data_IF_818773126700
#
_entry.id   IF_818773126700
#
_cell.length_a   1.000
_cell.length_b   1.000
_cell.length_c   1.000
_cell.angle_alpha   90.00
_cell.angle_beta   90.00
_cell.angle_gamma   90.00
#
_symmetry.space_group_name_H-M   'P 1'
#
loop_
_entity.id
_entity.type
_entity.pdbx_description
1 polymer ?
#
# COMPACT_ATOMS: atom_id res chain seq x y z
N UNK A 1 -16.81 -2.63 -9.57
CA UNK A 1 -16.72 -1.84 -9.96
C UNK A 1 -15.66 -2.25 -11.31
N UNK A 2 -14.83 -1.28 -12.37
CA UNK A 2 -14.34 -2.02 -13.12
C UNK A 2 -13.17 -0.77 -12.74
N UNK A 3 -12.15 -1.40 -11.97
CA UNK A 3 -10.77 -0.39 -11.81
C UNK A 3 -10.63 0.65 -12.86
N UNK A 4 -10.64 0.74 -14.23
CA UNK A 4 -10.40 1.36 -14.83
C UNK A 4 -11.56 2.46 -14.42
N UNK A 5 -13.10 2.33 -14.27
CA UNK A 5 -13.61 3.74 -13.32
C UNK A 5 -13.11 4.59 -12.64
N UNK A 6 -12.45 4.08 -11.49
CA UNK A 6 -12.07 4.17 -10.52
C UNK A 6 -10.68 5.19 -10.38
N UNK A 7 -10.03 5.57 -11.63
CA UNK A 7 -9.41 6.51 -12.47
C UNK A 7 -9.73 8.08 -11.61
N UNK A 8 -9.17 8.52 -11.16
CA UNK A 8 -9.24 10.35 -10.56
C UNK A 8 -9.46 11.26 -11.59
N UNK A 9 -9.24 10.95 -12.80
CA UNK A 9 -9.41 12.64 -13.72
C UNK A 9 -9.97 12.00 -15.18
N UNK A 10 -10.81 12.99 -15.65
CA UNK A 10 -11.33 12.64 -16.49
C UNK A 10 -10.94 12.25 -17.94
N UNK A 11 -9.66 12.84 -18.26
CA UNK A 11 -9.29 12.36 -19.39
C UNK A 11 -7.23 11.66 -18.97
N UNK A 12 -7.23 10.51 -19.86
CA UNK A 12 -5.71 10.04 -19.15
C UNK A 12 -5.99 8.87 -19.73
N UNK A 13 -6.36 8.29 -20.62
CA UNK A 13 -7.15 6.82 -20.96
C UNK A 13 -5.70 5.70 -21.08
N UNK A 14 -4.50 6.30 -21.71
CA UNK A 14 -3.21 6.07 -22.07
C UNK A 14 -2.32 6.64 -20.72
N UNK A 15 -2.91 6.83 -19.79
CA UNK A 15 -1.25 6.48 -18.71
C UNK A 15 -2.19 6.02 -18.05
N UNK A 16 -3.65 5.64 -17.95
CA UNK A 16 -4.42 4.93 -16.98
C UNK A 16 -3.86 3.57 -16.99
N UNK A 17 -4.31 2.94 -18.29
CA UNK A 17 -3.81 1.97 -18.98
C UNK A 17 -2.33 1.27 -18.62
N UNK A 18 -1.08 1.95 -19.01
CA UNK A 18 -0.08 2.22 -18.35
C UNK A 18 -0.10 1.44 -17.11
N UNK A 19 -0.48 1.92 -16.07
CA UNK A 19 -0.49 1.43 -14.85
C UNK A 19 -1.42 0.61 -14.51
N UNK A 20 -2.10 0.43 -15.29
CA UNK A 20 -2.97 -1.10 -15.02
C UNK A 20 -1.92 -2.30 -16.04
N UNK A 21 -1.45 -1.61 -17.03
CA UNK A 21 -0.62 -2.88 -17.36
C UNK A 21 0.83 -2.72 -16.76
N UNK A 22 1.52 -1.96 -15.50
CA UNK A 22 2.19 -2.22 -14.81
C UNK A 22 1.73 -3.22 -13.74
N UNK A 23 0.50 -3.03 -13.00
CA UNK A 23 0.30 -3.43 -11.87
C UNK A 23 -0.16 -4.79 -12.55
N UNK A 24 -0.69 -5.35 -13.71
CA UNK A 24 -0.93 -6.49 -14.07
C UNK A 24 0.50 -7.31 -14.98
N UNK A 25 1.53 -7.00 -14.38
CA UNK A 25 2.93 -7.29 -14.67
C UNK A 25 3.07 -8.95 -14.30
N UNK A 26 3.94 -9.44 -15.47
CA UNK A 26 3.87 -11.45 -15.17
C UNK A 26 4.72 -11.00 -14.22
N UNK A 27 4.54 -11.58 -12.87
CA UNK A 27 5.86 -11.57 -11.49
C UNK A 27 5.51 -10.89 -10.25
N UNK A 28 4.46 -9.73 -10.31
CA UNK A 28 3.56 -9.37 -9.18
C UNK A 28 2.97 -10.51 -8.15
N UNK A 29 3.09 -10.44 -7.07
CA UNK A 29 2.07 -11.44 -5.93
C UNK A 29 1.45 -10.91 -5.41
N UNK A 30 1.73 -9.70 -4.21
CA UNK A 30 0.94 -8.97 -3.80
C UNK A 30 0.45 -7.51 -4.42
N UNK A 31 1.63 -7.13 -4.73
CA UNK A 31 1.61 -5.60 -5.28
C UNK A 31 0.83 -5.51 -6.99
N UNK A 32 0.27 -6.44 -6.95
CA UNK A 32 -0.61 -6.43 -8.21
C UNK A 32 -2.26 -5.43 -8.58
N UNK A 33 -2.79 -5.75 -9.61
CA UNK A 33 -4.31 -5.23 -9.46
C UNK A 33 -4.93 -5.49 -8.90
N UNK A 34 -5.23 -6.24 -7.73
CA UNK A 34 -6.15 -6.78 -6.69
C UNK A 34 -5.57 -5.55 -5.51
N UNK A 35 -4.50 -5.37 -4.90
CA UNK A 35 -3.59 -4.54 -4.12
C UNK A 35 -4.49 -3.30 -4.54
N UNK A 36 -4.24 -2.38 -5.83
CA UNK A 36 -4.95 -1.65 -6.01
C UNK A 36 -6.18 -1.27 -5.64
N UNK A 37 -6.75 -2.20 -6.23
CA UNK A 37 -8.22 -2.55 -5.92
C UNK A 37 -8.67 -2.15 -4.18
N UNK A 38 -7.85 -2.77 -3.50
CA UNK A 38 -7.76 -3.14 -1.86
C UNK A 38 -7.69 -2.01 -1.69
N UNK A 39 -6.29 -0.82 -1.65
CA UNK A 39 -6.06 0.19 -1.61
C UNK A 39 -7.70 1.32 -2.05
N UNK A 40 -7.68 1.51 -2.67
CA UNK A 40 -9.20 2.11 -3.48
C UNK A 40 -10.38 1.82 -2.62
N UNK A 41 -10.68 0.75 -2.48
CA UNK A 41 -11.79 0.47 -1.30
C UNK A 41 -11.76 0.55 -0.31
N UNK A 42 -10.16 0.81 0.70
CA UNK A 42 -10.23 1.72 2.08
C UNK A 42 -10.27 2.89 1.66
N UNK A 43 -9.76 3.97 0.62
CA UNK A 43 -10.22 5.12 0.38
C UNK A 43 -11.52 5.39 0.87
N UNK A 44 -12.36 4.81 -0.03
CA UNK A 44 -13.87 4.83 0.30
C UNK A 44 -13.91 4.40 1.56
N UNK A 45 -13.66 3.38 2.15
CA UNK A 45 -14.25 2.95 3.61
C UNK A 45 -14.29 4.11 4.73
N UNK A 46 -12.60 4.93 4.60
CA UNK A 46 -12.24 6.21 5.49
C UNK A 46 -13.07 7.45 4.38
N UNK A 47 -13.91 7.59 3.46
CA UNK A 47 -14.03 8.88 3.33
C UNK A 47 -15.83 8.30 3.54
N UNK A 48 -16.32 7.36 3.72
CA UNK A 48 -17.45 7.08 4.04
C UNK A 48 -17.51 7.31 5.83
N UNK A 49 -16.66 7.26 6.48
CA UNK A 49 -16.62 7.41 7.69
C UNK A 49 -16.39 8.91 8.00
N UNK A 50 -15.81 9.45 7.17
CA UNK A 50 -15.83 10.89 7.40
C UNK A 50 -14.72 11.27 7.45
N UNK A 51 -13.47 10.83 7.45
CA UNK A 51 -11.83 10.73 7.58
C UNK A 51 -11.91 12.27 5.94
N UNK A 52 -11.21 13.15 6.40
CA UNK A 52 -11.29 14.04 5.48
C UNK A 52 -9.76 14.05 4.98
N UNK A 53 -9.45 14.08 3.63
CA UNK A 53 -8.13 13.83 2.78
C UNK A 53 -8.98 14.68 1.11
N UNK A 54 -7.92 14.62 -0.07
CA UNK A 54 -8.33 15.32 -0.93
C UNK A 54 -8.38 13.68 -2.11
N UNK A 55 -9.57 13.87 -2.21
CA UNK A 55 -9.72 12.28 -3.31
C UNK A 55 -9.17 12.42 -4.58
N UNK A 56 -8.88 13.41 -4.95
CA UNK A 56 -8.24 13.55 -6.52
C UNK A 56 -6.75 13.34 -6.40
N UNK A 57 -6.41 13.95 -5.40
CA UNK A 57 -4.48 14.02 -4.87
C UNK A 57 -4.48 12.40 -4.38
N UNK A 58 -5.01 12.11 -3.19
CA UNK A 58 -4.50 10.93 -2.70
C UNK A 58 -5.03 9.51 -4.00
N UNK A 59 -6.23 9.66 -4.71
CA UNK A 59 -6.54 8.91 -5.51
C UNK A 59 -5.53 8.52 -6.51
N UNK A 60 -4.94 9.59 -6.92
CA UNK A 60 -3.66 9.60 -8.49
C UNK A 60 -2.52 9.28 -7.62
N UNK A 61 -2.04 8.92 -5.75
CA UNK A 61 -1.02 8.63 -5.12
C UNK A 61 -0.85 7.44 -5.01
N UNK A 62 -2.86 6.60 -4.68
CA UNK A 62 -3.17 5.18 -4.82
C UNK A 62 -2.74 4.53 -6.50
N UNK A 63 -3.34 5.03 -7.26
CA UNK A 63 -2.38 4.51 -8.97
C UNK A 63 -1.21 4.53 -8.87
N UNK A 64 -0.34 5.64 -8.20
CA UNK A 64 1.42 5.14 -8.28
C UNK A 64 1.83 4.48 -7.38
N UNK A 65 1.50 4.42 -6.22
CA UNK A 65 2.49 4.25 -5.14
C UNK A 65 3.16 2.84 -5.58
N UNK A 66 3.04 1.57 -6.22
CA UNK A 66 3.42 0.54 -6.53
C UNK A 66 3.17 0.60 -7.90
N UNK A 67 3.48 1.36 -8.91
CA UNK A 67 3.22 1.58 -10.43
C UNK A 67 4.59 0.75 -10.50
N UNK A 68 5.86 0.81 -9.59
CA UNK A 68 7.15 0.49 -10.69
C UNK A 68 7.44 -0.15 -9.08
N UNK A 69 7.49 -1.23 -9.20
CA UNK A 69 7.62 -2.80 -8.37
C UNK A 69 8.60 -3.66 -8.67
N UNK A 70 9.66 -4.31 -8.11
CA UNK A 70 10.36 -4.93 -8.32
C UNK A 70 11.50 -6.19 -7.19
N UNK A 71 10.52 -5.61 -5.91
CA UNK A 71 11.29 -5.98 -4.79
C UNK A 71 12.56 -4.98 -4.42
N UNK A 72 12.97 -3.86 -5.04
CA UNK A 72 14.30 -3.21 -4.78
C UNK A 72 14.09 -2.16 -4.16
N UNK A 73 14.87 -1.90 -3.20
CA UNK A 73 14.98 -0.38 -2.60
C UNK A 73 14.82 0.60 -3.72
N UNK A 74 13.90 2.07 -2.93
CA UNK A 74 13.64 3.08 -4.15
C UNK A 74 12.73 2.16 -5.32
N UNK A 75 11.91 1.89 -5.11
CA UNK A 75 10.27 1.35 -6.02
C UNK A 75 9.85 2.62 -6.11
N UNK A 76 9.27 2.79 -4.72
CA UNK A 76 8.37 4.18 -4.66
C UNK A 76 9.18 5.45 -5.23
N UNK A 77 10.49 5.65 -5.32
CA UNK A 77 11.07 7.06 -5.58
C UNK A 77 10.98 6.71 -7.12
N UNK A 78 11.06 5.56 -7.82
CA UNK A 78 11.23 5.36 -9.31
C UNK A 78 9.10 5.72 -9.59
N UNK A 79 8.21 5.44 -8.43
CA UNK A 79 6.91 5.63 -8.88
C UNK A 79 6.75 6.73 -8.59
N UNK A 80 6.93 7.79 -7.76
CA UNK A 80 6.98 9.28 -7.99
C UNK A 80 7.40 9.44 -9.04
N UNK A 81 8.73 9.55 -9.79
CA UNK A 81 9.45 10.48 -11.19
C UNK A 81 7.94 9.63 -11.99
N UNK A 82 7.83 8.46 -11.74
CA UNK A 82 6.37 8.62 -13.56
C UNK A 82 5.55 8.73 -13.27
N UNK A 83 5.14 9.86 -11.84
CA UNK A 83 3.93 10.58 -11.37
C UNK A 83 4.38 12.12 -12.19
N UNK A 84 5.83 12.41 -11.43
CA UNK A 84 6.11 13.69 -11.98
C UNK A 84 6.27 13.96 -13.43
N UNK A 85 6.56 12.73 -14.32
CA UNK A 85 6.37 12.83 -15.55
C UNK A 85 5.27 12.92 -16.14
N UNK A 86 4.11 11.51 -16.04
CA UNK A 86 2.99 11.17 -16.51
C UNK A 86 1.85 12.52 -15.77
N UNK A 87 1.96 13.08 -14.98
CA UNK A 87 0.37 13.94 -14.71
C UNK A 87 0.70 15.50 -15.41
N UNK A 88 1.57 15.56 -15.94
CA UNK A 88 1.74 17.03 -16.22
C UNK A 88 0.78 17.03 -17.73
N UNK A 89 0.84 15.62 -18.29
CA UNK A 89 0.52 15.66 -19.66
C UNK A 89 -0.68 15.14 -19.79
N UNK A 90 -1.57 14.69 -18.92
CA UNK A 90 -3.35 15.06 -18.35
C UNK A 90 -3.24 15.93 -17.27
N UNK A 91 -2.53 16.84 -17.83
CA UNK A 91 -3.33 18.59 -16.78
C UNK A 91 -3.52 18.70 -15.65
N UNK A 92 -2.19 17.94 -14.72
CA UNK A 92 -2.19 18.11 -13.44
C UNK A 92 -1.40 18.83 -13.07
N UNK A 93 -1.91 20.48 -12.73
CA UNK A 93 -0.75 21.38 -11.75
C UNK A 93 0.09 20.88 -10.89
N UNK A 94 1.40 21.61 -11.31
CA UNK A 94 2.50 21.54 -10.37
C UNK A 94 2.82 20.99 -9.27
N UNK A 95 1.72 21.93 -8.44
CA UNK A 95 1.62 21.93 -6.93
C UNK A 95 0.93 20.07 -7.16
N UNK A 96 -0.13 20.24 -8.19
CA UNK A 96 -0.59 18.24 -7.37
C UNK A 96 -0.08 17.53 -7.55
N UNK A 97 1.02 17.58 -8.76
CA UNK A 97 2.18 16.29 -9.37
C UNK A 97 3.05 16.55 -8.14
N UNK A 98 3.75 17.50 -7.41
CA UNK A 98 4.74 17.20 -6.36
C UNK A 98 4.25 16.97 -5.06
N UNK A 99 2.66 16.99 -4.97
CA UNK A 99 2.02 16.61 -3.88
C UNK A 99 2.03 14.79 -3.76
N UNK A 100 1.29 14.29 -5.58
CA UNK A 100 1.38 13.35 -5.18
C UNK A 100 2.69 12.31 -5.52
N UNK A 101 3.80 13.11 -6.11
CA UNK A 101 5.20 12.25 -5.97
C UNK A 101 5.52 12.47 -4.29
N UNK A 102 5.02 13.56 -3.45
CA UNK A 102 5.32 13.17 -2.07
C UNK A 102 4.89 12.13 -1.31
N UNK A 103 3.64 12.10 -1.72
CA UNK A 103 2.73 10.76 -1.19
C UNK A 103 2.96 9.24 -1.00
N UNK A 104 3.85 9.33 -2.85
CA UNK A 104 3.98 8.12 -3.82
C UNK A 104 5.15 8.32 -2.76
N UNK A 105 6.61 8.71 -2.58
CA UNK A 105 7.57 8.50 -1.52
C UNK A 105 6.92 7.97 0.17
N UNK A 106 6.13 8.56 0.72
CA UNK A 106 5.52 8.34 1.98
C UNK A 106 5.38 6.91 2.42
N UNK A 107 4.90 6.55 1.28
CA UNK A 107 4.73 4.59 1.40
C UNK A 107 5.71 4.38 1.31
N UNK A 108 7.15 4.84 1.46
CA UNK A 108 8.55 3.86 1.57
C UNK A 108 8.23 3.43 3.49
N UNK A 109 7.73 4.44 4.70
CA UNK A 109 7.91 4.47 5.27
C UNK A 109 6.35 4.73 6.31
N UNK A 110 5.25 4.99 5.62
CA UNK A 110 4.49 4.88 6.26
C UNK A 110 3.48 6.21 7.45
N UNK A 111 4.86 6.86 7.44
CA UNK A 111 5.05 7.52 8.59
C UNK A 111 4.82 8.84 8.26
N UNK A 112 3.25 9.40 8.31
CA UNK A 112 2.78 10.70 7.93
C UNK A 112 3.10 11.57 8.99
N UNK A 113 3.18 12.65 8.99
CA UNK A 113 3.08 14.12 9.78
C UNK A 113 1.83 13.83 10.57
N UNK A 114 1.73 14.56 11.50
CA UNK A 114 0.34 14.66 12.42
C UNK A 114 -0.53 15.62 11.81
N UNK A 115 -0.36 16.40 11.10
CA UNK A 115 -0.83 17.30 10.08
C UNK A 115 -0.99 17.21 9.04
N UNK A 116 -0.72 15.77 8.41
CA UNK A 116 -1.13 15.31 7.02
C UNK A 116 -1.91 14.19 6.78
N UNK A 117 -2.98 14.34 6.47
CA UNK A 117 -4.42 13.96 6.31
C UNK A 117 -4.34 13.05 5.02
N UNK A 118 -3.51 13.46 4.02
CA UNK A 118 -3.46 12.88 2.80
C UNK A 118 -2.85 11.47 2.83
N UNK A 119 -1.57 12.18 3.43
CA UNK A 119 -0.57 10.96 3.80
C UNK A 119 -1.24 10.00 4.89
N UNK A 120 -1.63 10.37 5.74
CA UNK A 120 -2.64 9.29 6.82
C UNK A 120 -3.87 8.70 5.86
N UNK A 121 -4.58 9.48 5.25
CA UNK A 121 -5.46 8.42 4.26
C UNK A 121 -4.17 7.41 3.41
N UNK A 122 -3.39 7.31 2.53
CA UNK A 122 -2.58 6.40 1.89
C UNK A 122 -1.99 5.70 2.84
N UNK A 123 -1.50 6.02 3.56
CA UNK A 123 -0.66 4.75 4.39
C UNK A 123 -1.91 3.87 5.28
N UNK A 124 -2.68 4.72 5.32
CA UNK A 124 -3.71 4.04 6.03
C UNK A 124 -4.43 2.73 5.30
N UNK A 125 -4.45 3.45 4.27
CA UNK A 125 -5.40 2.06 3.02
C UNK A 125 -4.51 1.71 2.58
N UNK A 126 -3.21 1.68 2.06
CA UNK A 126 -1.99 0.95 2.12
C UNK A 126 -1.97 -0.27 3.15
N UNK A 127 -1.77 0.03 4.11
CA UNK A 127 -1.45 -1.07 5.41
C UNK A 127 -3.03 -1.81 5.73
N UNK A 128 -4.13 -1.16 5.37
CA UNK A 128 -4.76 -2.18 5.65
C UNK A 128 -5.42 -3.40 5.40
N UNK A 129 -4.08 -3.78 4.48
CA UNK A 129 -4.31 -5.38 4.40
C UNK A 129 -3.78 -6.06 5.23
N UNK A 130 -3.37 -5.55 6.65
CA UNK A 130 -3.00 -6.29 7.72
C UNK A 130 -3.99 -6.64 8.59
N UNK A 131 -4.97 -5.31 8.49
CA UNK A 131 -6.46 -5.83 8.88
C UNK A 131 -7.63 -6.59 8.49
N UNK A 132 -7.24 -7.47 7.11
CA UNK A 132 -7.89 -8.14 6.17
C UNK A 132 -8.57 -9.55 7.56
N UNK A 133 -8.97 -10.31 6.68
CA UNK A 133 -9.86 -11.92 7.39
C UNK A 133 -8.50 -12.46 7.26
N UNK A 134 -8.45 -13.07 8.39
CA UNK A 134 -7.46 -14.42 8.22
C UNK A 134 -6.83 -15.26 6.52
N UNK A 135 -7.93 -15.99 5.60
CA UNK A 135 -7.53 -16.04 4.49
C UNK A 135 -6.83 -14.97 3.42
N UNK A 136 -7.28 -14.01 3.42
CA UNK A 136 -7.15 -12.67 2.46
C UNK A 136 -5.26 -12.08 3.06
N UNK A 137 -5.20 -11.97 4.54
CA UNK A 137 -3.91 -12.58 5.38
C UNK A 137 -2.96 -13.13 4.79
N UNK A 138 -3.42 -14.88 4.84
CA UNK A 138 -2.46 -15.18 4.44
C UNK A 138 -1.95 -15.81 2.63
N UNK A 139 -3.37 -14.95 1.98
CA UNK A 139 -2.41 -14.92 0.34
C UNK A 139 -1.79 -13.43 0.37
N UNK A 140 -1.75 -12.58 1.09
CA UNK A 140 -0.97 -11.98 1.68
C UNK A 140 0.56 -11.88 1.75
N UNK A 141 0.78 -12.29 2.66
CA UNK A 141 2.03 -13.06 2.85
C UNK A 141 2.45 -14.26 1.91
N UNK A 142 1.69 -15.20 1.39
CA UNK A 142 2.24 -15.66 0.07
C UNK A 142 2.47 -15.08 -1.25
N UNK A 143 1.44 -13.86 -1.35
CA UNK A 143 2.07 -13.29 -2.60
C UNK A 143 3.48 -12.58 -2.12
N UNK A 144 3.97 -11.51 -0.75
CA UNK A 144 5.26 -11.42 -1.03
C UNK A 144 6.04 -12.64 -0.99
N UNK A 145 6.02 -13.20 0.09
CA UNK A 145 7.19 -14.63 -0.47
C UNK A 145 7.01 -14.97 -2.23
N UNK A 146 6.32 -14.78 -2.77
CA UNK A 146 6.54 -14.98 -4.19
C UNK A 146 7.43 -13.97 -5.00
N UNK A 147 6.97 -12.14 -4.37
CA UNK A 147 8.18 -11.74 -4.63
C UNK A 147 9.39 -11.82 -4.61
N UNK A 148 9.57 -12.32 -3.59
CA UNK A 148 10.92 -12.35 -3.05
C UNK A 148 11.44 -14.01 -3.28
N UNK A 149 10.54 -14.60 -4.03
CA UNK A 149 11.20 -16.29 -4.37
C UNK A 149 12.88 -16.06 -4.36
N UNK A 150 13.88 -14.81 -5.24
CA UNK A 150 15.16 -14.77 -5.39
C UNK A 150 15.87 -15.08 -3.98
N UNK A 151 14.97 -14.62 -3.18
CA UNK A 151 15.85 -14.29 -1.76
C UNK A 151 15.51 -15.60 -1.30
N UNK A 152 16.94 -16.17 -0.41
CA UNK A 152 16.94 -17.52 0.66
C UNK A 152 16.11 -17.37 1.39
N UNK A 153 15.35 -18.43 1.73
CA UNK A 153 14.73 -18.44 2.62
C UNK A 153 14.88 -17.88 4.19
N UNK A 154 16.40 -18.33 4.74
CA UNK A 154 16.51 -17.82 6.04
C UNK A 154 16.75 -16.35 5.95
N UNK A 155 17.22 -16.12 4.96
CA UNK A 155 17.07 -14.14 4.70
C UNK A 155 16.17 -13.68 4.33
N UNK A 156 14.85 -14.04 4.09
CA UNK A 156 13.85 -13.46 3.75
C UNK A 156 13.23 -13.81 4.93
N UNK A 157 12.76 -14.26 6.01
CA UNK A 157 12.21 -14.75 7.33
C UNK A 157 13.28 -13.80 7.66
N UNK A 158 14.41 -13.30 7.95
CA UNK A 158 14.63 -12.60 9.00
C UNK A 158 14.10 -10.86 8.76
N UNK A 159 14.96 -11.18 7.15
CA UNK A 159 14.11 -9.57 7.16
C UNK A 159 12.30 -9.52 6.64
N UNK A 160 11.74 -10.04 6.79
CA UNK A 160 10.47 -9.88 6.85
C UNK A 160 10.17 -9.91 8.52
N UNK A 161 10.77 -10.76 9.25
CA UNK A 161 10.59 -10.48 11.09
C UNK A 161 10.80 -8.92 11.27
N UNK A 162 12.03 -8.21 11.05
CA UNK A 162 12.41 -7.11 11.26
C UNK A 162 11.56 -5.96 10.94
N UNK A 163 10.88 -5.72 9.29
CA UNK A 163 9.98 -5.19 8.94
C UNK A 163 8.57 -5.72 10.38
N UNK A 164 8.26 -6.64 10.16
CA UNK A 164 7.05 -6.80 11.15
C UNK A 164 6.85 -6.24 12.76
N UNK A 165 8.66 -6.59 13.45
CA UNK A 165 9.12 -6.04 14.50
C UNK A 165 8.87 -4.52 14.76
N UNK A 166 9.01 -3.93 13.32
CA UNK A 166 9.14 -1.99 12.91
C UNK A 166 7.77 -1.80 13.22
N UNK A 167 6.62 -2.49 12.94
CA UNK A 167 5.56 -2.06 12.77
C UNK A 167 4.87 -2.41 14.18
N UNK A 168 5.14 -3.55 14.67
CA UNK A 168 4.51 -3.64 16.03
C UNK A 168 4.97 -2.80 17.11
N UNK A 169 6.42 -2.09 16.97
CA UNK A 169 7.01 -1.55 17.93
C UNK A 169 5.97 -0.31 17.38
N UNK A 170 5.68 0.88 16.46
CA UNK A 170 4.75 1.36 16.80
C UNK A 170 4.09 2.00 17.57
N UNK A 171 3.56 2.64 18.20
CA UNK A 171 2.63 3.11 18.96
C UNK A 171 1.34 3.19 18.50
N UNK A 172 0.98 2.89 16.97
CA UNK A 172 -0.13 2.74 16.26
C UNK A 172 0.03 2.36 14.77
N UNK A 173 -0.36 1.33 13.86
CA UNK A 173 -0.23 0.60 12.52
C UNK A 173 -0.47 2.41 11.99
N UNK A 174 -1.75 2.45 12.54
CA UNK A 174 -2.74 3.42 11.57
C UNK A 174 -3.15 4.71 11.81
N UNK A 175 -3.03 6.11 11.24
CA UNK A 175 -2.78 7.28 11.57
C UNK A 175 -4.29 7.91 11.56
N UNK A 176 -5.49 7.52 11.05
CA UNK A 176 -6.44 8.25 11.00
C UNK A 176 -7.03 7.21 12.20
N UNK A 177 -8.40 8.42 12.50
CA UNK A 177 -8.90 7.35 14.13
C UNK A 177 -9.37 6.53 13.57
N UNK A 178 -9.70 6.25 12.23
CA UNK A 178 -11.06 5.55 11.87
C UNK A 178 -10.31 4.11 11.88
N UNK A 179 -8.80 4.40 11.24
CA UNK A 179 -8.03 2.95 11.02
C UNK A 179 -7.61 2.78 12.40
N UNK A 180 -7.17 3.51 12.95
CA UNK A 180 -7.34 3.18 14.68
C UNK A 180 -7.81 2.34 15.46
N UNK A 181 -9.60 2.89 15.47
CA UNK A 181 -10.93 2.22 15.88
C UNK A 181 -10.91 0.66 15.53
N UNK A 182 -10.58 0.88 14.07
CA UNK A 182 -11.10 -0.37 13.58
C UNK A 182 -10.69 -1.29 13.07
N UNK A 183 -9.32 -0.85 12.16
CA UNK A 183 -8.31 -2.08 12.23
C UNK A 183 -7.51 -2.50 13.01
N UNK A 184 -6.68 -1.59 13.87
CA UNK A 184 -5.30 -1.45 14.26
C UNK A 184 -5.52 -2.69 15.16
N UNK A 185 -6.58 -3.29 16.24
CA UNK A 185 -6.50 -4.46 17.04
C UNK A 185 -6.53 -6.33 16.07
N UNK A 186 -7.09 -5.86 14.94
CA UNK A 186 -7.05 -7.03 13.87
C UNK A 186 -5.39 -7.18 13.52
N UNK A 187 -4.81 -6.09 12.60
CA UNK A 187 -3.75 -5.89 12.24
C UNK A 187 -2.57 -6.61 13.25
N UNK A 188 -2.63 -5.95 14.46
CA UNK A 188 -1.74 -6.38 15.20
C UNK A 188 -1.87 -7.88 15.89
N UNK A 189 -3.11 -8.01 15.47
CA UNK A 189 -2.99 -10.19 15.76
C UNK A 189 -2.62 -10.13 14.19
N UNK A 190 -2.71 -10.31 13.11
CA UNK A 190 -2.16 -11.39 12.05
C UNK A 190 -0.90 -10.66 12.06
N UNK A 191 0.12 -9.27 12.11
CA UNK A 191 1.03 -9.30 12.44
C UNK A 191 2.29 -10.03 13.22
N UNK A 192 1.53 -10.18 14.45
CA UNK A 192 2.13 -11.08 15.51
C UNK A 192 2.34 -12.69 15.47
N UNK A 193 1.14 -12.99 15.09
CA UNK A 193 0.72 -14.57 14.10
C UNK A 193 1.43 -14.74 13.54
N UNK A 194 2.15 -13.62 12.29
CA UNK A 194 2.78 -14.28 10.97
C UNK A 194 4.40 -14.39 11.86
N UNK A 195 5.12 -13.25 12.44
CA UNK A 195 6.16 -13.10 13.25
C UNK A 195 6.49 -14.34 13.88
N UNK A 196 5.34 -14.83 15.07
CA UNK A 196 5.49 -15.92 15.35
C UNK A 196 5.99 -17.05 14.90
N UNK A 197 5.55 -17.10 13.41
CA UNK A 197 5.37 -18.58 12.34
C UNK A 197 7.11 -18.29 12.06
N UNK A 198 7.62 -17.22 11.57
CA UNK A 198 8.52 -16.47 11.19
C UNK A 198 9.96 -16.89 12.38
N UNK A 199 9.86 -17.08 13.38
CA UNK A 199 10.71 -16.97 14.58
C UNK A 199 10.50 -18.34 14.89
N UNK A 200 9.72 -19.90 14.37
CA UNK A 200 9.58 -20.76 15.44
C UNK A 200 8.97 -20.97 16.50
N UNK A 201 7.97 -20.04 16.82
CA UNK A 201 7.49 -19.99 18.17
C UNK A 201 5.62 -20.34 17.75
N UNK A 202 5.66 -20.86 16.95
CA UNK A 202 4.00 -21.39 16.65
C UNK A 202 4.01 -22.46 16.68
N UNK A 203 2.99 -22.30 18.46
CA UNK A 203 2.68 -23.56 18.92
C UNK A 203 1.94 -24.75 18.28
N UNK A 204 1.43 -26.04 18.04
CA UNK A 204 0.79 -27.07 16.86
C UNK A 204 -0.07 -26.64 17.56
N UNK A 205 -1.40 -26.05 16.27
CA UNK A 205 -2.50 -26.06 16.29
C UNK A 205 -3.59 -27.17 17.18
N UNK A 206 -3.68 -27.85 18.17
CA UNK A 206 -4.29 -28.54 18.75
C UNK A 206 -5.82 -28.60 17.61
#
# INVERSE_FOLDING_TARGET
MDLSDRWPLPRAGSLRDRLLAAYAEPGRGYHDLRHLEEVLDRLDELADHGVRFDPTTVGLAAWFHDAVYDGAPGAEDRSAQWAETGLPDVGVAPAGVAEVARLVRLTERHDPGPDDPDGAALCDADLAVLASPPSRYEEYVAGVRREYAHVPEPLFRAGRAAVLRHLLARPSLFSTAHGRRSWEAVARASVSRELAALSGDAAPAG
#
